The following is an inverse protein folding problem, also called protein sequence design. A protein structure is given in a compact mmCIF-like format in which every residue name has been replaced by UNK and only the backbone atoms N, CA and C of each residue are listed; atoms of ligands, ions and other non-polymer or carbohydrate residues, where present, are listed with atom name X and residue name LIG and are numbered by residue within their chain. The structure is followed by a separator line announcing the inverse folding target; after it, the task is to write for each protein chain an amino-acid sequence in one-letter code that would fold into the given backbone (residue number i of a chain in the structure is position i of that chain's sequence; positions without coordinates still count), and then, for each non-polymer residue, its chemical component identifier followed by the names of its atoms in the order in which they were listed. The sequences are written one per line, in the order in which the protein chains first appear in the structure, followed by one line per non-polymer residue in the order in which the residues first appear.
data_IF_502854287602
#
_entry.id   IF_502854287602
#
_cell.length_a   1.000
_cell.length_b   1.000
_cell.length_c   1.000
_cell.angle_alpha   90.00
_cell.angle_beta   90.00
_cell.angle_gamma   90.00
#
_symmetry.space_group_name_H-M   'P 1'
#
loop_
_entity.id
_entity.type
_entity.pdbx_description
1 polymer ?
#
# COMPACT_ATOMS: atom_id res chain seq x y z
N UNK A 1 -28.47 1.75 27.18
CA UNK A 1 -28.21 3.00 25.89
C UNK A 1 -27.20 2.13 25.25
N UNK A 2 -27.27 0.83 24.34
CA UNK A 2 -26.49 0.76 23.29
C UNK A 2 -25.98 1.12 22.47
N UNK A 3 -24.63 1.71 22.56
CA UNK A 3 -23.80 2.27 21.24
C UNK A 3 -23.91 1.33 20.31
N UNK A 4 -24.33 1.34 18.93
CA UNK A 4 -24.20 1.13 17.84
C UNK A 4 -23.20 1.87 17.60
N UNK A 5 -21.90 1.25 17.07
CA UNK A 5 -20.89 1.51 16.22
C UNK A 5 -21.18 1.65 15.04
N UNK A 6 -21.31 2.75 14.71
CA UNK A 6 -21.95 3.28 13.09
C UNK A 6 -20.46 2.81 12.61
N UNK A 7 -20.41 1.46 11.42
CA UNK A 7 -19.21 1.30 10.60
C UNK A 7 -19.99 2.13 9.16
N UNK A 8 -19.17 3.49 9.53
CA UNK A 8 -19.42 4.17 8.17
C UNK A 8 -18.41 3.58 6.83
N UNK A 9 -18.71 2.14 6.03
CA UNK A 9 -18.27 1.86 5.08
C UNK A 9 -19.02 2.00 4.08
N UNK A 10 -19.04 3.32 3.19
CA UNK A 10 -19.71 3.43 2.27
C UNK A 10 -18.41 3.64 0.84
N UNK A 11 -18.78 3.05 0.39
CA UNK A 11 -17.63 2.74 -1.39
C UNK A 11 -19.09 1.95 -2.15
N UNK A 12 -20.34 3.02 -2.87
CA UNK A 12 -20.42 2.26 -3.85
C UNK A 12 -19.12 2.30 -5.02
N UNK A 13 -19.29 0.85 -5.36
CA UNK A 13 -18.73 0.85 -6.72
C UNK A 13 -19.91 0.88 -7.83
N UNK A 14 -19.92 1.46 -8.64
CA UNK A 14 -21.08 1.67 -9.24
C UNK A 14 -21.38 0.32 -9.91
N UNK A 15 -22.70 -0.50 -9.72
CA UNK A 15 -23.41 -1.29 -10.34
C UNK A 15 -24.80 -0.65 -9.66
N UNK A 16 -25.07 -0.37 -11.49
CA UNK A 16 -26.93 0.41 -11.80
C UNK A 16 -27.42 -0.98 -10.81
N UNK A 17 -28.23 -0.78 -10.09
CA UNK A 17 -29.18 -1.47 -9.83
C UNK A 17 -30.66 -1.30 -10.85
N UNK A 18 -30.14 -2.03 -12.05
CA UNK A 18 -31.30 -2.38 -12.93
C UNK A 18 -31.54 -3.89 -12.45
N UNK A 19 -32.36 -5.04 -11.56
CA UNK A 19 -32.83 -6.44 -11.64
C UNK A 19 -32.43 -6.85 -12.70
N UNK A 20 -31.26 -8.01 -12.53
CA UNK A 20 -31.16 -8.93 -13.68
C UNK A 20 -29.81 -10.15 -12.81
N UNK A 21 -29.99 -11.34 -12.72
CA UNK A 21 -29.77 -12.14 -13.01
C UNK A 21 -28.68 -12.81 -12.78
N UNK A 22 -28.05 -14.12 -12.50
CA UNK A 22 -26.70 -14.47 -11.88
C UNK A 22 -25.64 -14.25 -12.82
N UNK A 23 -24.23 -13.69 -11.80
CA UNK A 23 -23.12 -13.66 -12.34
C UNK A 23 -22.58 -14.35 -13.91
N UNK A 24 -22.75 -13.56 -14.57
CA UNK A 24 -21.64 -13.66 -15.86
C UNK A 24 -20.69 -13.69 -15.93
N UNK A 25 -19.89 -14.78 -16.08
CA UNK A 25 -18.06 -14.51 -15.96
C UNK A 25 -17.66 -13.35 -16.50
N UNK A 26 -17.12 -12.28 -15.74
CA UNK A 26 -16.84 -11.20 -15.92
C UNK A 26 -15.09 -11.35 -16.04
N UNK A 27 -15.02 -11.94 -17.41
CA UNK A 27 -14.20 -11.82 -18.16
C UNK A 27 -13.22 -10.36 -18.18
N UNK A 28 -12.24 -10.31 -17.69
CA UNK A 28 -11.07 -8.71 -18.04
C UNK A 28 -11.59 -7.25 -16.96
N UNK A 29 -11.35 -8.25 -15.36
CA UNK A 29 -11.12 -7.28 -14.41
C UNK A 29 -9.86 -6.77 -14.12
N UNK A 30 -9.11 -6.04 -13.43
CA UNK A 30 -7.72 -5.45 -12.86
C UNK A 30 -7.36 -6.43 -12.34
N UNK A 31 -6.19 -7.19 -12.52
CA UNK A 31 -5.14 -8.13 -11.42
C UNK A 31 -5.37 -7.88 -10.65
N UNK A 32 -5.06 -6.47 -10.41
CA UNK A 32 -4.61 -6.45 -8.62
C UNK A 32 -5.53 -5.17 -8.05
N UNK A 33 -6.08 -5.40 -7.12
CA UNK A 33 -7.09 -4.37 -6.27
C UNK A 33 -7.03 -4.73 -5.25
N UNK A 34 -6.75 -2.96 -4.87
CA UNK A 34 -5.95 -2.86 -3.78
C UNK A 34 -6.66 -2.44 -2.52
N UNK A 35 -6.94 -2.13 -1.28
CA UNK A 35 -6.95 -0.71 -0.52
C UNK A 35 -5.95 -0.58 0.60
N UNK A 36 -5.67 0.39 0.05
CA UNK A 36 -4.23 1.13 0.94
C UNK A 36 -5.02 1.57 2.25
N UNK A 37 -4.42 1.53 3.67
CA UNK A 37 -4.74 1.89 4.74
C UNK A 37 -3.71 2.90 4.90
N UNK A 38 -3.85 4.38 5.87
CA UNK A 38 -3.33 5.21 6.15
C UNK A 38 -2.78 4.95 7.56
N UNK A 39 -2.65 3.38 8.02
CA UNK A 39 -3.35 3.68 9.48
C UNK A 39 -1.64 3.76 10.34
N UNK A 40 -1.18 4.24 11.16
CA UNK A 40 -0.13 4.60 12.12
C UNK A 40 -0.42 3.32 12.99
N UNK A 41 0.96 2.89 13.55
CA UNK A 41 1.13 1.86 14.36
C UNK A 41 0.39 2.07 15.80
N UNK A 42 0.48 3.63 16.53
CA UNK A 42 -0.17 3.81 17.62
C UNK A 42 -1.76 3.90 17.21
N UNK A 43 -2.42 3.67 16.09
CA UNK A 43 -3.72 3.24 15.74
C UNK A 43 -4.41 4.44 15.74
N UNK A 44 -3.95 5.33 14.96
CA UNK A 44 -4.08 6.83 14.50
C UNK A 44 -4.35 6.33 12.90
N UNK A 45 -5.23 7.25 12.34
CA UNK A 45 -5.20 7.15 10.84
C UNK A 45 -4.94 8.17 9.93
N UNK A 46 -3.92 8.77 9.36
CA UNK A 46 -3.94 9.35 8.66
C UNK A 46 -4.87 9.83 7.69
N UNK A 47 -5.76 10.92 7.52
CA UNK A 47 -6.90 12.16 7.12
C UNK A 47 -7.93 10.11 7.04
N UNK A 48 -8.20 10.16 8.50
CA UNK A 48 -9.16 9.17 9.21
C UNK A 48 -10.23 9.72 9.58
N UNK A 49 -11.38 9.64 8.94
CA UNK A 49 -12.59 10.19 9.23
C UNK A 49 -13.76 9.20 10.26
N UNK A 50 -13.03 7.81 10.18
CA UNK A 50 -14.12 6.71 10.50
C UNK A 50 -13.67 6.25 11.58
N UNK A 51 -12.73 6.88 12.63
CA UNK A 51 -12.24 6.44 13.61
C UNK A 51 -10.49 5.86 13.74
N UNK A 52 -10.24 5.17 14.73
CA UNK A 52 -8.80 4.54 14.99
C UNK A 52 -8.94 3.50 13.97
N UNK A 53 -7.35 3.06 13.82
CA UNK A 53 -7.39 2.09 13.10
C UNK A 53 -8.15 0.47 13.30
N UNK A 54 -8.28 0.16 12.47
CA UNK A 54 -8.82 -1.96 12.17
C UNK A 54 -7.96 -2.41 13.04
N UNK A 55 -6.55 -2.36 12.69
CA UNK A 55 -5.34 -3.05 13.22
C UNK A 55 -5.06 -2.81 14.62
N UNK A 56 -5.38 -3.41 15.68
CA UNK A 56 -5.29 -3.33 17.25
C UNK A 56 -3.90 -4.03 17.26
N UNK A 57 -2.73 -3.59 17.12
CA UNK A 57 -1.58 -4.11 16.82
C UNK A 57 -1.41 -4.74 17.99
N UNK A 58 -1.47 -3.96 19.43
CA UNK A 58 -1.17 -4.36 20.76
C UNK A 58 -1.64 -5.33 21.08
N UNK A 59 -2.96 -6.03 20.52
CA UNK A 59 -4.11 -6.92 21.24
C UNK A 59 -3.52 -7.81 20.30
N UNK A 60 -2.77 -8.16 19.37
CA UNK A 60 -2.39 -9.26 18.42
C UNK A 60 -1.54 -10.21 19.03
N UNK A 61 -1.86 -11.46 19.26
CA UNK A 61 -0.77 -11.98 19.93
C UNK A 61 0.63 -12.51 19.05
N UNK A 62 1.97 -12.34 19.54
CA UNK A 62 2.81 -12.64 18.77
C UNK A 62 3.36 -14.32 18.48
N UNK A 63 3.25 -15.30 19.92
CA UNK A 63 3.07 -16.32 20.07
C UNK A 63 2.23 -17.05 19.16
N UNK A 64 1.97 -17.77 18.23
CA UNK A 64 1.32 -18.52 17.41
C UNK A 64 0.21 -19.61 18.09
N UNK A 65 0.85 -19.81 19.34
CA UNK A 65 -0.20 -20.98 20.49
C UNK A 65 -1.22 -19.62 21.33
N UNK A 66 -1.09 -18.36 21.30
CA UNK A 66 -2.31 -17.97 21.31
C UNK A 66 -3.25 -17.85 20.41
N UNK A 67 -4.25 -17.74 21.01
CA UNK A 67 -5.99 -17.61 19.90
C UNK A 67 -5.77 -15.92 20.19
N UNK A 68 -6.08 -15.50 18.58
CA UNK A 68 -6.44 -13.71 18.36
C UNK A 68 -7.57 -13.54 19.28
N UNK A 69 -7.70 -12.57 20.18
CA UNK A 69 -8.82 -12.42 21.05
C UNK A 69 -10.64 -12.39 20.18
N UNK A 70 -11.37 -13.07 20.47
CA UNK A 70 -12.25 -13.48 19.57
C UNK A 70 -13.29 -11.79 18.89
N UNK A 71 -13.51 -10.94 19.47
CA UNK A 71 -13.86 -10.12 19.01
C UNK A 71 -12.84 -9.26 17.45
N UNK A 72 -11.98 -9.62 17.81
CA UNK A 72 -10.56 -8.75 16.65
C UNK A 72 -11.16 -9.65 15.49
N UNK A 73 -10.72 -11.30 15.63
CA UNK A 73 -11.15 -12.16 15.25
C UNK A 73 -12.17 -12.10 14.14
N UNK A 74 -13.36 -11.97 14.51
CA UNK A 74 -14.67 -11.46 14.12
C UNK A 74 -14.48 -10.25 13.40
N UNK A 75 -13.76 -9.16 13.73
CA UNK A 75 -13.92 -7.72 13.02
C UNK A 75 -13.18 -8.27 11.86
N UNK A 76 -12.19 -8.91 11.94
CA UNK A 76 -10.79 -9.07 10.45
C UNK A 76 -11.68 -9.90 9.69
N UNK A 77 -12.21 -10.71 9.86
CA UNK A 77 -13.08 -12.08 9.37
C UNK A 77 -14.21 -11.16 8.32
N UNK A 78 -15.14 -10.16 9.27
CA UNK A 78 -16.06 -9.07 8.78
C UNK A 78 -15.11 -8.35 7.25
N UNK A 79 -14.32 -8.03 8.14
CA UNK A 79 -13.28 -6.62 6.85
C UNK A 79 -13.34 -8.34 5.68
N UNK A 80 -12.22 -9.02 5.32
CA UNK A 80 -11.92 -10.25 4.82
C UNK A 80 -13.12 -9.94 3.79
N UNK A 81 -14.55 -10.94 4.60
CA UNK A 81 -15.65 -10.84 3.53
C UNK A 81 -15.68 -9.57 2.86
N UNK A 82 -16.17 -8.68 3.22
CA UNK A 82 -16.43 -7.22 2.75
C UNK A 82 -15.63 -6.69 2.01
N UNK A 83 -14.14 -7.16 1.61
CA UNK A 83 -13.12 -6.82 0.59
C UNK A 83 -13.39 -8.34 -0.47
N UNK A 84 -13.81 -9.60 -0.36
CA UNK A 84 -14.24 -10.28 -1.00
C UNK A 84 -15.30 -9.84 -1.92
N UNK A 85 -16.41 -9.75 -1.11
CA UNK A 85 -17.75 -9.16 -2.10
C UNK A 85 -17.64 -8.28 -2.89
N UNK A 86 -16.63 -6.85 -2.71
CA UNK A 86 -16.37 -6.02 -3.82
C UNK A 86 -15.15 -6.31 -4.58
N UNK A 87 -15.02 -7.87 -4.84
CA UNK A 87 -13.59 -8.43 -5.56
C UNK A 87 -13.19 -7.89 -5.31
N UNK A 88 -12.31 -6.70 -4.22
CA UNK A 88 -10.96 -6.84 -3.90
C UNK A 88 -9.76 -7.85 -3.19
N UNK A 89 -9.16 -8.05 -3.85
CA UNK A 89 -8.32 -8.82 -3.88
C UNK A 89 -6.43 -8.78 -2.70
N UNK A 90 -6.49 -7.50 -2.41
CA UNK A 90 -5.48 -7.24 -1.57
C UNK A 90 -5.19 -6.03 -0.71
N UNK A 91 -4.61 -5.54 0.35
CA UNK A 91 -4.42 -4.89 1.27
C UNK A 91 -3.35 -4.33 2.07
N UNK A 92 -3.16 -3.19 1.85
CA UNK A 92 -1.79 -2.91 2.41
C UNK A 92 -2.48 -1.76 3.81
N UNK A 93 -1.67 -2.80 4.71
CA UNK A 93 -1.91 -2.26 6.73
C UNK A 93 -1.97 -1.51 6.86
N UNK A 94 -0.75 -0.55 6.34
CA UNK A 94 0.08 0.29 7.38
C UNK A 94 -0.09 1.57 6.13
N UNK A 95 0.14 2.90 6.85
CA UNK A 95 0.73 4.31 6.25
C UNK A 95 1.90 4.31 5.81
N UNK A 96 1.42 4.88 3.88
CA UNK A 96 2.71 4.99 3.37
C UNK A 96 3.71 6.20 3.88
N UNK A 97 3.66 6.79 4.73
CA UNK A 97 4.30 7.59 6.19
C UNK A 97 5.19 6.38 6.86
N UNK A 98 5.96 5.85 5.94
CA UNK A 98 6.29 3.59 6.41
C UNK A 98 7.06 4.25 8.19
N UNK A 99 6.68 3.65 9.08
CA UNK A 99 7.58 3.24 9.95
C UNK A 99 8.18 2.08 10.15
N UNK A 100 9.64 2.16 10.62
CA UNK A 100 10.59 0.86 10.11
C UNK A 100 10.26 -0.41 10.73
N UNK A 101 9.31 0.14 12.48
CA UNK A 101 8.97 -0.86 12.91
C UNK A 101 8.48 -1.92 11.98
N UNK A 102 7.40 -1.31 11.45
CA UNK A 102 7.01 -2.51 10.61
C UNK A 102 7.21 -3.49 10.36
N UNK A 103 8.91 -3.89 10.26
CA UNK A 103 9.72 -4.40 9.67
C UNK A 103 10.38 -5.11 10.65
N UNK A 104 10.27 -5.12 11.95
CA UNK A 104 10.74 -6.12 13.37
C UNK A 104 9.93 -7.56 13.31
N UNK A 105 10.42 -8.23 13.67
CA UNK A 105 10.01 -9.73 13.84
C UNK A 105 8.95 -9.83 14.74
N UNK A 106 8.71 -9.10 15.41
CA UNK A 106 7.69 -8.85 16.41
C UNK A 106 6.19 -8.23 15.65
N UNK A 107 6.38 -7.17 14.48
CA UNK A 107 5.45 -7.06 14.14
C UNK A 107 4.82 -7.88 13.46
N UNK A 108 5.97 -8.10 12.37
CA UNK A 108 5.81 -9.00 11.21
C UNK A 108 5.09 -10.36 11.95
N UNK A 109 5.03 -11.25 13.14
CA UNK A 109 4.36 -12.25 13.15
C UNK A 109 2.83 -11.68 13.69
N UNK A 110 2.74 -10.63 14.39
CA UNK A 110 1.07 -10.02 14.17
C UNK A 110 0.52 -9.70 12.81
N UNK A 111 1.40 -8.79 12.09
CA UNK A 111 0.73 -9.41 10.03
C UNK A 111 0.64 -10.36 9.60
N UNK A 112 1.57 -11.55 10.08
CA UNK A 112 1.25 -13.20 9.78
C UNK A 112 0.10 -13.47 10.29
N UNK A 113 -0.51 -12.82 11.73
CA UNK A 113 -1.74 -13.49 11.75
C UNK A 113 -3.16 -12.46 11.13
N UNK A 114 -2.77 -11.55 11.04
CA UNK A 114 -3.97 -10.84 10.20
C UNK A 114 -4.54 -11.11 8.47
N UNK A 115 -2.59 -12.01 7.90
CA UNK A 115 -2.94 -12.52 6.49
C UNK A 115 -3.42 -13.91 6.54
N UNK A 116 -3.28 -14.65 7.91
CA UNK A 116 -3.80 -16.12 7.74
C UNK A 116 -5.39 -15.68 8.06
N UNK A 117 -6.28 -14.39 8.58
CA UNK A 117 -7.57 -14.24 8.59
C UNK A 117 -8.02 -13.83 7.55
N UNK A 118 -7.17 -13.09 6.45
CA UNK A 118 -7.73 -12.36 5.05
C UNK A 118 -7.33 -14.27 3.99
N UNK A 119 -6.95 -14.77 4.50
CA UNK A 119 -6.44 -15.60 3.15
C UNK A 119 -7.68 -16.34 2.82
N UNK A 120 -8.38 -16.88 3.65
CA UNK A 120 -9.57 -17.65 3.18
C UNK A 120 -10.41 -16.83 2.22
N UNK A 121 -10.66 -15.62 2.27
CA UNK A 121 -11.73 -14.51 0.87
C UNK A 121 -10.43 -13.92 0.13
N UNK A 122 -9.39 -14.65 -0.31
CA UNK A 122 -8.54 -14.47 -1.12
C UNK A 122 -7.77 -13.26 -1.42
N UNK A 123 -7.97 -12.77 -0.22
CA UNK A 123 -7.36 -11.25 0.07
C UNK A 123 -5.68 -11.46 0.64
N UNK A 124 -4.93 -11.16 -0.01
CA UNK A 124 -3.33 -10.51 0.35
C UNK A 124 -3.14 -9.66 0.62
N UNK A 125 -1.86 -9.95 1.70
CA UNK A 125 -1.41 -8.59 2.55
C UNK A 125 -0.16 -8.19 2.04
N UNK A 126 0.10 -6.84 2.40
CA UNK A 126 1.17 -6.22 1.80
C UNK A 126 1.18 -5.11 2.77
N UNK A 127 2.53 -4.71 2.83
CA UNK A 127 3.10 -3.04 3.72
C UNK A 127 4.12 -2.13 3.12
N UNK A 128 3.31 -1.04 3.79
CA UNK A 128 3.93 -0.19 3.08
C UNK A 128 5.47 0.09 3.89
N UNK A 129 6.77 0.08 3.08
CA UNK A 129 7.69 0.39 4.25
C UNK A 129 8.82 1.69 3.87
N UNK A 130 9.59 1.53 4.69
CA UNK A 130 10.89 2.73 4.54
C UNK A 130 11.49 2.41 4.24
N UNK A 131 11.96 3.31 2.96
CA UNK A 131 13.36 2.65 2.16
C UNK A 131 14.07 2.68 3.18
N UNK A 132 14.63 3.67 3.71
CA UNK A 132 15.87 3.84 4.70
C UNK A 132 15.89 2.71 5.85
N UNK A 133 14.87 1.86 5.73
CA UNK A 133 15.22 0.58 6.94
C UNK A 133 15.74 -0.01 7.52
N UNK A 134 17.18 -0.32 6.26
CA UNK A 134 18.18 -0.78 7.21
C UNK A 134 19.05 0.13 8.06
N UNK A 135 18.60 1.53 7.46
CA UNK A 135 19.38 2.02 8.32
C UNK A 135 18.54 2.85 9.14
N UNK A 136 17.55 3.22 9.12
CA UNK A 136 16.66 3.60 10.25
C UNK A 136 16.53 2.52 11.63
N UNK A 137 16.79 1.35 11.14
CA UNK A 137 16.79 0.42 11.89
C UNK A 137 18.38 0.26 13.04
N UNK A 138 19.13 0.86 12.63
CA UNK A 138 20.28 0.91 13.12
C UNK A 138 21.05 0.07 12.66
N UNK A 139 20.50 -1.11 11.53
CA UNK A 139 21.40 -2.25 11.53
C UNK A 139 22.34 -2.31 9.88
N UNK A 140 22.26 -0.72 9.78
CA UNK A 140 23.12 -0.17 8.37
C UNK A 140 23.67 1.05 8.68
N UNK A 141 24.91 1.60 8.17
CA UNK A 141 25.13 3.11 8.12
C UNK A 141 24.23 3.94 7.07
N UNK A 142 23.63 3.04 5.91
CA UNK A 142 23.31 3.60 4.83
C UNK A 142 21.87 3.02 4.39
N UNK A 143 21.34 3.20 3.40
CA UNK A 143 20.23 2.97 2.58
C UNK A 143 20.26 3.00 1.24
N UNK A 144 21.83 3.15 0.90
CA UNK A 144 22.00 3.42 -1.19
C UNK A 144 21.30 1.77 -1.56
N UNK A 145 20.52 2.16 -2.51
CA UNK A 145 19.65 0.58 -3.04
C UNK A 145 21.27 0.31 -4.11
N UNK A 146 22.47 0.80 -4.34
CA UNK A 146 23.66 0.28 -5.13
C UNK A 146 24.88 -0.50 -4.39
N UNK A 147 24.53 -0.43 -2.64
CA UNK A 147 25.26 -0.50 -1.99
C UNK A 147 25.21 -2.46 -1.50
N UNK A 148 26.10 -3.19 -1.24
CA UNK A 148 25.82 -4.64 -1.51
C UNK A 148 24.63 -5.16 0.04
N UNK A 149 25.18 -4.38 0.82
CA UNK A 149 24.82 -5.16 2.42
C UNK A 149 23.54 -4.67 2.23
N UNK A 150 22.74 -3.49 1.88
CA UNK A 150 21.64 -3.29 1.81
C UNK A 150 21.17 -4.03 0.86
N UNK A 151 21.16 -4.23 -0.25
CA UNK A 151 20.67 -5.31 -0.98
C UNK A 151 20.19 -6.51 -0.05
N UNK A 152 21.25 -7.40 0.41
CA UNK A 152 21.14 -8.12 0.73
C UNK A 152 20.34 -8.23 2.47
N UNK A 153 20.38 -7.26 3.03
CA UNK A 153 19.86 -6.42 4.09
C UNK A 153 17.81 -6.89 3.47
N UNK A 154 17.90 -6.06 2.23
CA UNK A 154 16.24 -6.49 1.92
C UNK A 154 15.95 -7.89 1.46
N UNK A 155 16.80 -8.76 1.31
CA UNK A 155 16.58 -9.96 0.44
C UNK A 155 16.49 -10.79 1.54
N UNK A 156 16.83 -10.83 2.62
CA UNK A 156 16.95 -11.08 3.80
C UNK A 156 15.89 -10.94 4.64
N UNK A 157 15.35 -9.74 4.64
CA UNK A 157 13.87 -9.65 5.24
C UNK A 157 12.59 -10.03 4.65
N UNK A 158 12.82 -10.15 3.46
CA UNK A 158 11.76 -10.86 2.34
C UNK A 158 12.20 -11.56 2.87
N UNK A 159 12.93 -12.81 2.46
CA UNK A 159 13.19 -13.98 2.79
C UNK A 159 12.06 -14.44 4.13
N UNK A 160 12.58 -13.32 5.70
CA UNK A 160 11.82 -13.31 6.92
C UNK A 160 10.36 -13.41 6.72
N UNK A 161 10.11 -12.69 6.13
CA UNK A 161 8.61 -11.83 5.41
C UNK A 161 7.70 -13.65 5.25
N UNK A 162 8.35 -13.63 3.96
CA UNK A 162 7.95 -15.14 3.22
C UNK A 162 7.66 -16.50 3.80
N UNK A 163 8.45 -16.70 5.19
CA UNK A 163 8.91 -17.35 5.72
C UNK A 163 7.78 -17.32 6.65
N UNK A 164 7.26 -16.11 7.47
CA UNK A 164 5.78 -16.22 8.46
C UNK A 164 4.60 -16.05 7.43
N UNK A 165 4.35 -15.01 6.18
CA UNK A 165 3.82 -15.17 5.16
C UNK A 165 3.77 -15.59 3.87
N UNK A 166 3.82 -16.81 3.53
CA UNK A 166 3.94 -17.81 2.11
C UNK A 166 3.54 -16.88 0.85
N UNK A 167 2.23 -16.20 1.00
CA UNK A 167 1.56 -15.67 0.06
C UNK A 167 1.74 -14.20 0.12
N UNK A 168 2.56 -13.32 1.42
CA UNK A 168 2.82 -11.71 1.22
C UNK A 168 2.63 -11.32 -0.02
N UNK A 169 1.73 -9.97 -0.78
CA UNK A 169 1.55 -9.47 -1.75
C UNK A 169 2.89 -8.68 -2.30
N UNK A 170 3.69 -8.38 -1.30
CA UNK A 170 4.93 -7.06 -1.35
C UNK A 170 4.45 -5.74 -0.82
N UNK A 171 5.69 -5.15 -1.45
CA UNK A 171 5.92 -3.63 -0.86
C UNK A 171 5.30 -2.37 -1.30
N UNK A 172 4.25 -1.88 -0.97
CA UNK A 172 4.01 -0.19 -1.36
C UNK A 172 5.11 0.51 -1.10
N UNK A 173 6.01 1.66 -1.63
CA UNK A 173 6.64 2.88 -1.58
C UNK A 173 6.00 4.11 -1.58
N UNK A 174 6.23 4.99 -1.04
CA UNK A 174 6.17 6.43 -1.06
C UNK A 174 8.31 6.64 -0.42
N UNK A 175 8.19 6.94 -1.52
CA UNK A 175 9.98 7.64 -1.25
C UNK A 175 10.38 8.78 -2.45
N UNK A 176 11.45 9.87 -1.44
CA UNK A 176 11.83 11.41 -1.61
C UNK A 176 10.48 11.72 -2.43
N UNK A 177 9.49 11.84 -1.42
CA UNK A 177 8.10 12.28 -1.50
C UNK A 177 7.82 13.31 0.10
N UNK A 178 7.56 14.15 0.27
CA UNK A 178 7.04 14.82 1.48
C UNK A 178 7.77 14.80 2.83
N UNK A 179 9.18 14.48 2.32
CA UNK A 179 10.40 14.48 3.13
C UNK A 179 10.46 13.17 3.86
N UNK A 180 10.10 11.79 3.22
CA UNK A 180 9.96 10.78 3.16
C UNK A 180 11.21 10.02 2.37
N UNK A 181 11.78 9.17 3.37
CA UNK A 181 13.30 9.18 2.28
C UNK A 181 13.32 8.18 1.37
N UNK A 182 14.19 8.35 0.92
CA UNK A 182 14.22 6.99 -0.95
C UNK A 182 15.66 7.27 -1.40
N UNK A 183 15.95 6.99 -2.84
CA UNK A 183 16.81 6.89 -3.62
C UNK A 183 17.73 8.16 -3.70
N UNK A 184 16.92 9.34 -3.98
CA UNK A 184 17.73 10.56 -4.18
C UNK A 184 18.60 10.75 -3.21
N UNK A 185 18.03 10.50 -1.87
CA UNK A 185 19.25 10.85 -0.66
C UNK A 185 20.37 10.02 -1.15
N UNK A 186 20.35 9.23 -1.88
CA UNK A 186 21.57 9.09 -2.43
C UNK A 186 22.78 9.03 -4.01
N UNK A 187 21.68 10.01 -4.62
CA UNK A 187 22.21 10.77 -5.57
C UNK A 187 21.62 9.14 -6.68
N UNK A 188 21.18 8.31 -6.54
CA UNK A 188 20.13 7.07 -6.98
C UNK A 188 18.85 7.60 -7.74
N UNK A 189 18.11 6.94 -8.79
CA UNK A 189 16.94 6.94 -9.45
C UNK A 189 15.66 6.04 -8.66
N UNK A 190 14.95 6.41 -9.12
CA UNK A 190 13.42 5.55 -8.45
C UNK A 190 13.58 4.53 -9.35
N UNK A 191 13.69 4.17 -10.47
CA UNK A 191 14.40 2.86 -11.24
C UNK A 191 15.53 1.96 -10.39
N UNK A 192 16.05 2.55 -9.58
CA UNK A 192 17.40 1.95 -9.06
C UNK A 192 16.89 1.22 -7.83
N UNK A 193 16.09 2.37 -7.06
CA UNK A 193 15.64 2.14 -5.83
C UNK A 193 14.35 0.82 -5.68
N UNK A 194 13.24 1.19 -6.59
CA UNK A 194 12.49 0.30 -6.80
C UNK A 194 12.75 -1.19 -7.47
N UNK A 195 13.59 -1.33 -8.17
CA UNK A 195 14.40 -2.47 -8.86
C UNK A 195 15.40 -3.12 -7.52
N UNK A 196 15.85 -2.67 -6.64
CA UNK A 196 16.29 -3.31 -5.59
C UNK A 196 15.48 -4.25 -5.33
N UNK A 197 14.41 -3.25 -4.29
CA UNK A 197 13.34 -4.13 -3.90
C UNK A 197 12.58 -5.20 -4.68
N UNK A 198 12.64 -5.15 -5.89
CA UNK A 198 11.99 -5.77 -6.50
C UNK A 198 12.82 -6.98 -6.64
N UNK A 199 13.76 -7.23 -7.08
CA UNK A 199 14.80 -8.33 -6.79
C UNK A 199 14.90 -9.21 -5.21
N UNK A 200 14.78 -8.24 -4.04
CA UNK A 200 14.72 -8.89 -3.29
C UNK A 200 13.32 -9.83 -2.73
N UNK A 201 12.15 -9.58 -3.54
CA UNK A 201 11.19 -10.44 -3.91
C UNK A 201 11.22 -11.13 -4.68
N UNK A 202 11.75 -11.25 -6.03
CA UNK A 202 11.75 -12.20 -7.42
C UNK A 202 11.97 -13.73 -6.99
N UNK A 203 12.48 -14.17 -5.75
CA UNK A 203 12.50 -15.59 -5.63
C UNK A 203 10.86 -16.17 -4.75
N UNK A 204 10.15 -15.22 -4.77
CA UNK A 204 8.71 -15.24 -3.60
C UNK A 204 7.47 -14.69 -4.53
N UNK A 205 7.90 -14.26 -5.47
CA UNK A 205 6.69 -13.86 -7.07
C UNK A 205 5.57 -12.73 -6.22
N UNK A 206 6.97 -11.89 -5.09
CA UNK A 206 6.35 -10.75 -4.96
C UNK A 206 6.08 -9.26 -5.79
N UNK A 207 5.29 -8.46 -5.32
CA UNK A 207 5.67 -6.92 -6.28
C UNK A 207 5.88 -5.90 -5.17
N UNK A 208 6.46 -4.70 -6.10
CA UNK A 208 6.75 -3.61 -5.87
C UNK A 208 5.94 -2.48 -5.95
N UNK A 209 4.54 -2.13 -5.32
CA UNK A 209 4.47 -0.86 -6.04
C UNK A 209 4.99 0.51 -6.04
N UNK A 210 5.62 0.95 -6.29
CA UNK A 210 6.21 2.45 -6.13
C UNK A 210 5.35 3.16 -6.70
N UNK A 211 5.25 4.49 -5.72
CA UNK A 211 4.24 5.46 -5.72
C UNK A 211 4.80 6.56 -6.61
N UNK A 212 4.45 7.27 -7.69
CA UNK A 212 4.66 8.22 -8.54
C UNK A 212 4.22 9.49 -8.08
N UNK A 213 3.92 9.86 -7.19
CA UNK A 213 3.27 11.04 -6.10
C UNK A 213 4.92 11.65 -5.25
N UNK A 214 4.84 12.40 -6.21
CA UNK A 214 6.80 13.13 -6.15
C UNK A 214 6.35 14.35 -6.89
N UNK A 215 6.97 15.34 -5.97
CA UNK A 215 7.38 16.51 -6.10
C UNK A 215 8.06 17.19 -4.82
N UNK A 216 8.83 18.31 -5.19
CA UNK A 216 9.46 18.97 -4.25
C UNK A 216 8.59 20.55 -3.92
N UNK A 217 8.70 21.19 -3.19
CA UNK A 217 8.18 22.12 -2.63
C UNK A 217 8.77 23.43 -2.94
N UNK A 218 9.73 23.34 -3.68
CA UNK A 218 10.85 24.52 -4.58
C UNK A 218 10.72 23.83 -5.58
N UNK A 219 10.25 24.49 -6.91
CA UNK A 219 10.86 24.22 -8.26
C UNK A 219 9.74 24.51 -9.79
N UNK A 220 9.37 24.03 -10.55
CA UNK A 220 8.91 24.22 -11.49
C UNK A 220 7.16 23.75 -11.16
N UNK A 221 5.96 23.99 -11.89
CA UNK A 221 4.73 23.69 -11.90
C UNK A 221 4.81 22.46 -11.37
N UNK A 222 4.00 21.92 -9.96
CA UNK A 222 3.52 20.76 -9.37
C UNK A 222 3.08 19.76 -9.52
N UNK A 223 1.75 20.34 -11.01
CA UNK A 223 1.71 19.62 -12.03
C UNK A 223 2.58 18.88 -12.76
N UNK A 224 3.78 19.04 -13.45
CA UNK A 224 4.27 18.96 -13.95
C UNK A 224 5.77 17.40 -13.56
N UNK A 225 5.29 17.85 -12.45
CA UNK A 225 7.05 17.23 -11.58
C UNK A 225 7.46 15.48 -11.17
N UNK A 226 6.07 15.20 -11.25
CA UNK A 226 5.91 14.06 -11.25
C UNK A 226 6.05 13.39 -12.76
N UNK A 227 5.27 13.88 -14.06
CA UNK A 227 5.50 13.67 -15.29
C UNK A 227 6.78 13.87 -15.52
N UNK A 228 7.93 14.72 -15.08
CA UNK A 228 9.17 14.86 -15.80
C UNK A 228 10.27 13.57 -15.05
N UNK A 229 9.75 13.67 -13.72
CA UNK A 229 10.65 12.79 -13.09
C UNK A 229 10.43 11.30 -13.48
N UNK A 230 9.48 10.87 -14.13
CA UNK A 230 8.98 9.01 -14.26
C UNK A 230 9.04 8.74 -15.35
N UNK A 231 8.97 9.96 -16.85
CA UNK A 231 9.17 9.56 -17.99
C UNK A 231 10.21 9.16 -18.95
N UNK A 232 11.23 9.71 -18.23
CA UNK A 232 12.51 9.46 -18.59
C UNK A 232 13.23 7.92 -17.93
N UNK A 233 12.56 7.68 -17.09
CA UNK A 233 12.30 6.05 -16.37
C UNK A 233 11.74 4.90 -17.37
N UNK A 234 10.75 5.34 -18.26
CA UNK A 234 10.06 4.44 -18.75
C UNK A 234 10.96 3.50 -19.41
N UNK A 235 10.57 1.93 -18.79
CA UNK A 235 10.86 0.72 -19.43
C UNK A 235 12.79 0.44 -18.71
N UNK A 236 13.07 1.16 -17.31
CA UNK A 236 13.86 0.62 -16.48
C UNK A 236 13.21 -0.06 -15.57
N UNK A 237 12.08 0.19 -15.67
CA UNK A 237 11.96 -0.63 -14.35
C UNK A 237 11.43 -2.17 -13.97
N UNK A 238 12.25 -3.23 -13.23
CA UNK A 238 11.85 -4.77 -13.71
C UNK A 238 10.04 -4.89 -13.74
N UNK A 239 10.14 -5.88 -13.86
CA UNK A 239 8.63 -6.77 -14.40
C UNK A 239 7.98 -6.77 -13.37
N UNK A 240 8.12 -7.11 -12.16
CA UNK A 240 7.21 -7.05 -10.51
C UNK A 240 7.43 -5.69 -9.80
N UNK A 241 7.72 -4.69 -10.66
CA UNK A 241 7.21 -3.25 -10.15
C UNK A 241 6.09 -2.81 -11.03
N UNK A 242 5.47 -2.48 -9.92
CA UNK A 242 4.50 -1.09 -10.70
C UNK A 242 4.51 0.09 -10.43
N UNK A 243 4.22 1.09 -10.91
CA UNK A 243 3.94 2.61 -10.68
C UNK A 243 2.31 2.54 -10.35
N UNK A 244 2.22 3.25 -8.94
CA UNK A 244 1.44 3.84 -8.25
C UNK A 244 1.16 4.99 -8.90
N UNK A 245 -0.05 5.49 -9.21
CA UNK A 245 0.04 7.41 -9.73
C UNK A 245 -1.71 7.34 -9.24
N UNK A 246 -1.34 8.49 -8.79
CA UNK A 246 -2.98 9.13 -8.50
C UNK A 246 -3.88 9.77 -9.73
N UNK A 247 -5.06 9.87 -10.06
CA UNK A 247 -5.86 9.95 -10.76
C UNK A 247 -5.36 11.44 -11.31
N UNK A 248 -4.99 12.25 -10.44
CA UNK A 248 -4.56 13.55 -11.27
C UNK A 248 -3.06 13.64 -10.98
N UNK A 249 -2.49 15.10 -11.31
CA UNK A 249 -1.36 15.21 -11.32
C UNK A 249 -0.85 15.94 -9.94
N UNK A 250 -2.00 16.55 -9.14
CA UNK A 250 -2.06 17.45 -7.77
C UNK A 250 -2.39 16.73 -6.76
N UNK A 251 -3.03 15.94 -6.05
CA UNK A 251 -3.34 15.71 -4.63
C UNK A 251 -4.83 15.32 -4.63
N UNK A 252 -5.49 14.28 -4.93
CA UNK A 252 -6.87 13.93 -4.88
C UNK A 252 -7.79 15.59 -5.08
N UNK A 253 -7.89 16.43 -5.30
CA UNK A 253 -9.05 17.55 -5.81
C UNK A 253 -10.08 16.98 -5.89
N UNK A 254 -11.27 17.82 -5.36
CA UNK A 254 -12.65 17.43 -6.18
C UNK A 254 -12.66 17.14 -7.74
N UNK A 255 -11.69 18.14 -8.11
CA UNK A 255 -10.98 17.61 -9.82
C UNK A 255 -10.25 17.83 -10.01
N UNK A 256 -9.52 17.01 -10.69
CA UNK A 256 -7.85 17.32 -11.46
C UNK A 256 -8.63 16.65 -12.67
N UNK A 257 -7.27 17.27 -13.88
CA UNK A 257 -7.10 16.61 -15.07
C UNK A 257 -6.35 14.97 -14.72
N UNK A 258 -6.89 14.37 -15.65
CA UNK A 258 -6.15 12.79 -15.78
C UNK A 258 -4.76 13.22 -15.28
N UNK A 259 -3.87 12.32 -14.47
CA UNK A 259 -2.38 11.84 -14.93
C UNK A 259 -1.71 11.81 -16.34
N UNK A 260 -0.94 12.76 -16.63
CA UNK A 260 -0.55 12.44 -18.13
C UNK A 260 0.45 11.57 -17.97
N UNK A 261 1.06 10.88 -17.06
CA UNK A 261 2.20 9.46 -16.64
C UNK A 261 1.26 8.01 -17.42
N UNK A 262 -0.01 8.40 -17.11
CA UNK A 262 -0.92 7.04 -18.03
C UNK A 262 -1.01 7.20 -19.49
N UNK A 263 -1.16 8.05 -20.20
CA UNK A 263 -0.50 8.30 -21.62
C UNK A 263 1.12 8.28 -21.84
N UNK A 264 1.73 8.77 -21.01
CA UNK A 264 3.39 8.49 -21.21
C UNK A 264 4.24 7.49 -21.14
N UNK A 265 3.68 6.58 -19.98
CA UNK A 265 4.60 5.34 -19.62
C UNK A 265 4.07 4.55 -21.05
N UNK A 266 4.88 3.65 -21.76
CA UNK A 266 4.29 2.30 -22.76
C UNK A 266 4.94 1.35 -21.89
N UNK A 267 6.23 1.67 -21.71
CA UNK A 267 6.96 0.04 -21.15
C UNK A 267 7.36 -0.58 -20.20
N UNK A 268 6.18 0.93 -18.71
CA UNK A 268 6.14 0.42 -17.10
C UNK A 268 4.77 -0.28 -17.24
N UNK A 269 4.88 -0.85 -15.89
CA UNK A 269 3.32 -1.68 -15.27
C UNK A 269 3.18 -0.38 -14.42
N UNK A 270 1.63 -0.12 -14.86
CA UNK A 270 0.58 1.40 -14.04
C UNK A 270 -0.36 0.76 -13.60
N UNK A 271 -0.94 1.56 -12.33
CA UNK A 271 -1.96 1.46 -11.23
C UNK A 271 -2.40 2.35 -11.11
N UNK A 272 -3.64 2.45 -10.83
CA UNK A 272 -4.01 4.16 -10.97
C UNK A 272 -4.26 4.16 -9.28
N UNK A 273 -4.48 5.27 -8.05
CA UNK A 273 -5.03 5.53 -6.99
C UNK A 273 -5.56 6.24 -6.80
N UNK A 274 -6.81 5.73 -6.25
CA UNK A 274 -8.23 6.50 -5.80
C UNK A 274 -7.91 6.87 -4.52
N UNK A 275 -8.52 7.97 -3.93
CA UNK A 275 -9.08 8.14 -2.30
C UNK A 275 -10.44 8.23 -2.27
N UNK A 276 -11.14 7.26 -1.34
CA UNK A 276 -11.73 6.86 -0.83
C UNK A 276 -12.12 7.91 0.26
N UNK A 277 -11.32 8.09 1.25
CA UNK A 277 -11.20 8.97 2.51
C UNK A 277 -11.60 10.35 1.93
N UNK A 278 -12.38 11.20 2.52
CA UNK A 278 -12.67 11.96 1.91
C UNK A 278 -12.17 13.32 2.14
N UNK A 279 -10.56 13.56 2.13
CA UNK A 279 -10.02 14.30 2.45
C UNK A 279 -10.00 15.59 2.06
N UNK A 280 -10.45 15.70 0.72
CA UNK A 280 -10.20 17.27 -0.10
C UNK A 280 -12.28 17.14 -0.03
N UNK A 281 -12.57 15.98 -0.25
CA UNK A 281 -14.33 16.14 -0.33
C UNK A 281 -15.14 15.89 0.45
N UNK A 282 -14.55 16.56 1.97
CA UNK A 282 -15.70 16.98 3.04
C UNK A 282 -15.87 16.04 4.25
N UNK A 283 -14.58 15.34 4.26
CA UNK A 283 -15.19 14.15 5.15
C UNK A 283 -15.53 13.31 5.58
N UNK A 284 -15.92 12.86 6.61
CA UNK A 284 -17.42 12.04 7.35
C UNK A 284 -18.06 12.96 8.10
N UNK A 285 -18.59 14.30 7.19
CA UNK A 285 -19.53 15.12 7.34
C UNK A 285 -20.47 15.42 6.45
N UNK A 286 -19.64 15.52 4.93
CA UNK A 286 -20.46 15.91 4.02
C UNK A 286 -20.59 14.76 2.79
N UNK A 287 -21.77 14.45 2.39
CA UNK A 287 -22.01 13.42 1.85
C UNK A 287 -21.61 13.82 -0.01
N UNK A 288 -20.73 13.21 -0.32
CA UNK A 288 -20.02 12.65 -1.86
C UNK A 288 -19.85 11.50 -2.00
N UNK A 289 -20.53 11.33 -3.13
CA UNK A 289 -20.59 9.96 -4.08
C UNK A 289 -19.89 9.96 -5.26
#
# INVERSE_FOLDING_TARGET
MKRRFCLFLLLIVAMLIAEAEPLVSSGKGFRLRLMNHWDNPDGTVERGYAGRSLWKWEEIPTDPRKSLPRHLRKRYEEYGRRQHEYGINGTVLNNVNAKPLMLKTDMLQRVARIADILRPYGVRVYLSVNFASPKALGELPTADPTDKQVQEWWRRKADEIYGMIPDFGGFLVKANSEGEPGPADYGRSHAEGANMLASALNNHGGIVIWRAFVYAPTGDDRASQAFNEFVQLDGQFADNVILQIKNGPIDFQPREPVSPLFFALKRTRMMAELQITQEYTGHSIHTCF
#
